data_IF_414638140702
#
_entry.id   IF_414638140702
#
_cell.length_a   1.000
_cell.length_b   1.000
_cell.length_c   1.000
_cell.angle_alpha   90.00
_cell.angle_beta   90.00
_cell.angle_gamma   90.00
#
_symmetry.space_group_name_H-M   'P 1'
#
loop_
_entity.id
_entity.type
_entity.pdbx_description
1 polymer ?
#
# COMPACT_ATOMS: atom_id res chain seq x y z
N UNK A 1 -4.73 -6.34 -9.97
CA UNK A 1 -4.97 -8.04 -10.20
C UNK A 1 -6.32 -8.17 -9.08
N UNK A 2 -5.62 -8.32 -8.05
CA UNK A 2 -6.60 -8.78 -6.42
C UNK A 2 -7.70 -7.81 -6.06
N UNK A 3 -7.62 -6.91 -6.17
CA UNK A 3 -8.85 -5.80 -6.12
C UNK A 3 -9.91 -5.57 -6.99
N UNK A 4 -9.13 -5.30 -8.14
CA UNK A 4 -10.69 -5.96 -9.62
C UNK A 4 -10.88 -6.91 -9.60
N UNK A 5 -10.20 -8.13 -9.56
CA UNK A 5 -10.77 -9.33 -9.16
C UNK A 5 -12.15 -9.35 -8.24
N UNK A 6 -11.95 -8.79 -6.79
CA UNK A 6 -12.98 -8.68 -6.13
C UNK A 6 -14.09 -8.00 -6.67
N UNK A 7 -14.10 -6.88 -7.28
CA UNK A 7 -15.11 -5.86 -7.67
C UNK A 7 -15.79 -6.96 -8.73
N UNK A 8 -15.02 -7.52 -9.84
CA UNK A 8 -15.91 -8.47 -10.79
C UNK A 8 -16.75 -9.54 -10.33
N UNK A 9 -16.16 -10.37 -9.38
CA UNK A 9 -16.97 -10.72 -8.52
C UNK A 9 -18.25 -10.47 -7.36
N UNK A 10 -18.19 -9.21 -7.37
CA UNK A 10 -19.33 -8.49 -6.22
C UNK A 10 -18.57 -8.15 -5.21
N UNK A 11 -17.63 -8.48 -4.61
CA UNK A 11 -16.92 -8.22 -3.33
C UNK A 11 -16.67 -6.84 -3.14
N UNK A 12 -17.43 -5.68 -2.98
CA UNK A 12 -16.98 -4.40 -3.21
C UNK A 12 -16.26 -3.75 -2.18
N UNK A 13 -16.72 -3.93 -1.06
CA UNK A 13 -16.11 -4.41 0.21
C UNK A 13 -14.91 -4.26 0.50
N UNK A 14 -14.79 -5.53 0.45
CA UNK A 14 -13.11 -5.95 0.41
C UNK A 14 -12.60 -5.25 -0.64
N UNK A 15 -12.56 -5.50 -1.78
CA UNK A 15 -12.17 -4.58 -2.33
C UNK A 15 -11.90 -3.03 -2.02
N UNK A 16 -12.37 -2.27 -1.70
CA UNK A 16 -11.66 -0.82 -0.99
C UNK A 16 -11.55 -1.31 0.06
N UNK A 17 -11.61 -1.96 1.34
CA UNK A 17 -11.06 -2.27 2.35
C UNK A 17 -9.60 -2.63 2.01
N UNK A 18 -8.94 -3.25 1.51
CA UNK A 18 -8.03 -3.23 0.30
C UNK A 18 -7.14 -2.46 0.04
N UNK A 19 -8.06 -1.53 -0.77
CA UNK A 19 -7.48 -0.37 -1.31
C UNK A 19 -6.92 0.83 -0.43
N UNK A 20 -7.92 0.49 0.94
CA UNK A 20 -7.78 1.55 1.88
C UNK A 20 -6.09 1.02 2.88
N UNK A 21 -6.45 -0.31 3.64
CA UNK A 21 -5.43 -0.53 4.08
C UNK A 21 -3.99 -0.80 3.64
N UNK A 22 -3.89 -0.63 2.01
CA UNK A 22 -2.76 -0.72 1.30
C UNK A 22 -2.52 0.78 1.19
N UNK A 23 -3.06 1.75 1.43
CA UNK A 23 -3.11 3.23 0.48
C UNK A 23 -2.17 3.87 2.39
N UNK A 24 -2.95 3.19 3.27
CA UNK A 24 -2.39 3.74 4.72
C UNK A 24 -0.79 3.27 4.79
N UNK A 25 -1.03 2.16 4.04
CA UNK A 25 0.34 1.41 4.79
C UNK A 25 1.20 2.60 4.08
N UNK A 26 1.34 2.58 2.86
CA UNK A 26 2.23 3.27 1.90
C UNK A 26 1.80 4.63 2.56
N UNK A 27 1.29 4.98 3.50
CA UNK A 27 1.31 6.56 3.82
C UNK A 27 2.04 6.70 4.77
N UNK A 28 1.70 5.70 6.14
CA UNK A 28 2.68 5.63 7.02
C UNK A 28 3.97 5.26 7.18
N UNK A 29 4.56 4.37 6.22
CA UNK A 29 5.75 4.53 5.40
C UNK A 29 6.48 5.31 4.99
N UNK A 30 5.45 6.04 4.62
CA UNK A 30 5.91 7.28 4.06
C UNK A 30 6.14 8.72 4.62
N UNK A 31 5.44 8.76 5.66
CA UNK A 31 5.62 10.15 6.69
C UNK A 31 6.46 9.40 8.01
N UNK A 32 6.56 8.01 7.93
CA UNK A 32 6.96 8.18 9.53
C UNK A 32 8.55 7.21 9.38
N UNK A 33 8.80 6.64 8.09
CA UNK A 33 9.67 5.39 7.29
C UNK A 33 9.57 4.08 7.87
N UNK A 34 10.57 3.70 7.12
CA UNK A 34 10.26 2.20 7.89
C UNK A 34 11.44 1.87 9.22
N UNK A 35 10.76 1.36 10.22
CA UNK A 35 11.16 1.32 11.36
C UNK A 35 11.56 2.20 12.13
N UNK A 36 10.63 3.46 12.11
CA UNK A 36 11.02 5.22 12.03
C UNK A 36 12.25 5.55 11.51
N UNK A 37 13.00 5.12 10.72
CA UNK A 37 14.13 5.43 10.29
C UNK A 37 13.85 6.64 9.01
N UNK A 38 14.35 8.08 9.47
CA UNK A 38 14.24 9.09 8.73
C UNK A 38 14.57 9.16 7.49
N UNK A 39 15.98 7.92 7.23
CA UNK A 39 16.14 8.38 5.67
C UNK A 39 15.83 7.71 4.82
N UNK A 40 14.01 6.59 4.85
CA UNK A 40 14.13 5.81 4.84
C UNK A 40 12.29 6.99 4.31
N UNK A 41 11.94 7.33 4.64
CA UNK A 41 11.05 8.47 4.39
C UNK A 41 10.97 9.07 3.02
N UNK A 42 9.57 9.73 2.40
CA UNK A 42 9.72 9.82 1.24
C UNK A 42 9.70 9.30 -0.01
N UNK A 43 9.16 8.20 -0.02
CA UNK A 43 9.36 7.18 -1.20
C UNK A 43 8.53 6.36 -0.93
N UNK A 44 8.11 5.67 -1.96
CA UNK A 44 7.39 4.49 -2.23
C UNK A 44 8.37 3.22 -2.00
N UNK A 45 7.98 2.23 -1.59
CA UNK A 45 9.37 1.13 -1.90
C UNK A 45 8.78 -0.15 -2.64
N UNK A 46 9.21 -0.51 -2.56
CA UNK A 46 9.29 -2.24 -3.47
C UNK A 46 8.12 -2.96 -3.11
N UNK A 47 8.35 -3.63 -1.44
CA UNK A 47 7.46 -3.85 -0.78
C UNK A 47 7.07 -3.71 0.68
N UNK A 48 6.09 -3.79 1.33
CA UNK A 48 5.56 -3.55 2.24
C UNK A 48 5.71 -4.70 3.46
N UNK A 49 5.53 -4.57 4.76
CA UNK A 49 4.86 -5.83 5.70
C UNK A 49 3.38 -5.19 6.61
N UNK A 50 2.86 -6.22 5.55
CA UNK A 50 1.06 -6.15 5.91
C UNK A 50 0.85 -6.46 7.20
N UNK A 51 1.88 -7.46 7.97
CA UNK A 51 1.16 -7.99 9.42
C UNK A 51 1.85 -6.81 10.02
N UNK A 52 2.54 -6.94 10.03
CA UNK A 52 3.47 -4.88 10.80
C UNK A 52 3.94 -3.95 10.12
N UNK A 53 2.86 -3.30 10.26
CA UNK A 53 2.51 -2.17 9.20
C UNK A 53 3.98 -0.88 10.03
N UNK A 54 4.78 -0.42 8.92
CA UNK A 54 5.83 0.46 9.56
C UNK A 54 7.21 -0.48 9.72
N UNK A 55 7.14 -1.86 9.86
CA UNK A 55 8.45 -2.57 9.47
C UNK A 55 9.29 -2.83 8.81
N UNK A 56 9.93 -3.47 8.59
CA UNK A 56 11.19 -3.70 7.53
C UNK A 56 10.24 -4.64 6.53
N UNK A 57 9.70 -4.72 5.93
CA UNK A 57 9.37 -5.97 4.52
C UNK A 57 10.67 -6.76 4.47
N UNK A 58 10.74 -8.15 4.98
CA UNK A 58 11.96 -9.03 4.92
C UNK A 58 12.33 -9.12 4.30
N UNK A 59 13.89 -8.88 4.29
CA UNK A 59 15.12 -8.63 3.04
C UNK A 59 15.16 -10.01 2.32
N UNK A 60 15.77 -9.80 0.89
CA UNK A 60 15.86 -10.98 0.00
C UNK A 60 16.99 -11.68 -0.12
N UNK A 61 17.20 -12.38 -1.24
CA UNK A 61 19.02 -12.74 -1.51
C UNK A 61 19.29 -11.49 -1.61
N UNK A 62 19.24 -9.97 -2.43
CA UNK A 62 19.56 -9.12 -2.89
C UNK A 62 19.82 -7.98 -2.01
N UNK A 63 19.56 -7.98 -0.41
CA UNK A 63 19.28 -7.31 0.27
C UNK A 63 17.99 -6.14 0.39
N UNK A 64 18.61 -4.88 0.78
CA UNK A 64 17.61 -3.94 0.89
C UNK A 64 16.80 -3.61 -0.12
N UNK A 65 15.27 -4.22 0.23
CA UNK A 65 13.85 -3.08 -0.68
C UNK A 65 14.52 -1.88 -1.37
N UNK A 66 14.13 -1.73 -2.50
CA UNK A 66 14.39 -0.45 -3.22
C UNK A 66 13.42 0.40 -3.44
N UNK A 67 13.63 1.68 -3.30
CA UNK A 67 13.04 2.62 -3.07
C UNK A 67 12.56 3.40 -5.03
N UNK A 68 10.92 4.29 -4.68
CA UNK A 68 11.04 4.64 -6.05
C UNK A 68 10.03 3.20 -7.01
N UNK A 69 9.36 2.39 -6.50
CA UNK A 69 9.21 1.40 -7.14
C UNK A 69 8.14 1.40 -8.41
N UNK A 70 8.51 1.75 -9.85
CA UNK A 70 7.25 1.58 -10.51
C UNK A 70 5.63 1.20 -10.00
N UNK A 71 5.89 -0.39 -9.89
CA UNK A 71 4.35 -0.54 -9.35
C UNK A 71 4.01 -0.38 -8.34
N UNK A 72 4.76 0.07 -7.46
CA UNK A 72 4.16 0.72 -5.54
C UNK A 72 3.71 2.04 -5.87
N UNK A 73 4.16 2.46 -6.72
CA UNK A 73 3.79 3.92 -7.43
C UNK A 73 2.17 4.09 -8.43
N UNK A 74 2.28 2.87 -9.36
CA UNK A 74 1.06 2.73 -9.95
C UNK A 74 0.04 2.31 -9.41
N UNK A 75 0.17 1.37 -8.31
CA UNK A 75 -0.97 0.95 -7.61
C UNK A 75 -1.40 1.80 -7.12
N UNK A 76 -0.75 2.72 -5.87
CA UNK A 76 -0.89 3.76 -4.92
C UNK A 76 -2.19 4.64 -6.08
N UNK A 77 -1.62 5.41 -7.02
CA UNK A 77 -2.17 6.32 -7.89
C UNK A 77 -3.39 5.67 -7.95
N UNK A 78 -3.79 4.49 -8.87
CA UNK A 78 -4.79 4.34 -8.99
C UNK A 78 -5.66 3.66 -8.46
N UNK A 79 -5.45 3.40 -6.71
CA UNK A 79 -6.53 3.01 -6.21
C UNK A 79 -6.77 4.16 -4.98
N UNK A 80 -6.12 5.50 -4.92
CA UNK A 80 -6.39 6.78 -4.64
C UNK A 80 -7.28 7.74 -5.49
N UNK A 81 -7.55 7.11 -6.56
CA UNK A 81 -7.97 7.55 -8.05
C UNK A 81 -9.09 6.88 -7.84
N UNK A 82 -9.38 5.59 -7.08
CA UNK A 82 -10.65 5.19 -7.43
C UNK A 82 -11.88 6.05 -7.17
N UNK A 83 -13.15 5.65 -7.89
CA UNK A 83 -13.92 6.91 -7.63
C UNK A 83 -14.83 6.82 -6.15
N UNK A 84 -14.86 5.79 -5.56
CA UNK A 84 -15.67 5.82 -4.18
C UNK A 84 -14.56 5.60 -3.35
N UNK A 85 -13.26 5.78 -3.43
CA UNK A 85 -12.03 5.80 -2.21
C UNK A 85 -12.38 6.70 -1.55
N UNK A 86 -12.64 8.02 -1.19
CA UNK A 86 -13.21 8.46 -0.35
C UNK A 86 -14.67 8.17 0.08
N UNK A 87 -15.47 7.53 0.01
CA UNK A 87 -16.72 7.39 0.30
C UNK A 87 -16.97 5.87 1.26
N UNK A 88 -16.76 6.24 2.35
CA UNK A 88 -16.91 5.27 3.15
C UNK A 88 -18.40 5.10 3.77
N UNK A 89 -19.06 3.96 3.47
CA UNK A 89 -20.27 3.85 3.77
C UNK A 89 -19.66 3.03 5.02
N UNK A 90 -20.32 3.61 6.08
CA UNK A 90 -20.27 2.67 7.85
C UNK A 90 -21.14 1.55 7.41
N UNK A 91 -21.30 0.53 7.73
CA UNK A 91 -21.84 -0.63 7.97
C UNK A 91 -22.13 -0.80 9.23
#
# INVERSE_FOLDING_TARGET
>A
MVVEGLEKYGYYQDAMRVRHKWCQNCIDVYEQGVNGAENTKHALWEKYNVVNVGETAGDGFYGASVKGFGWSNAVFKAFTEHPNFFNVQES
#
